data_IF_027703919642
#
_entry.id   IF_027703919642
#
_cell.length_a   1.000
_cell.length_b   1.000
_cell.length_c   1.000
_cell.angle_alpha   90.00
_cell.angle_beta   90.00
_cell.angle_gamma   90.00
#
_symmetry.space_group_name_H-M   'P 1'
#
loop_
_entity.id
_entity.type
_entity.pdbx_description
1 polymer ?
#
# COMPACT_ATOMS: atom_id res chain seq x y z
N UNK A 1 11.06 15.51 21.12
CA UNK A 1 11.40 16.80 19.90
C UNK A 1 9.62 16.20 18.87
N UNK A 2 9.19 15.15 18.62
CA UNK A 2 8.04 14.59 18.26
C UNK A 2 6.95 14.92 18.96
N UNK A 3 6.89 14.08 20.08
CA UNK A 3 6.11 13.89 20.92
C UNK A 3 5.51 15.08 21.34
N UNK A 4 6.19 16.63 21.47
CA UNK A 4 6.04 17.48 22.01
C UNK A 4 5.07 18.15 20.95
N UNK A 5 4.94 18.02 19.73
CA UNK A 5 4.29 18.79 18.77
C UNK A 5 3.31 17.61 17.79
N UNK A 6 2.84 16.44 18.85
CA UNK A 6 1.95 15.73 18.48
C UNK A 6 2.16 14.43 17.61
N UNK A 7 3.46 14.40 16.97
CA UNK A 7 3.94 13.35 16.88
C UNK A 7 4.10 11.89 17.43
N UNK A 8 4.06 10.77 17.11
CA UNK A 8 4.56 9.47 17.87
C UNK A 8 6.12 8.99 17.66
N UNK A 9 6.81 8.93 18.26
CA UNK A 9 8.07 8.50 18.71
C UNK A 9 7.90 7.10 18.70
N UNK A 10 8.51 5.90 17.74
CA UNK A 10 8.31 4.68 17.99
C UNK A 10 10.23 4.61 19.14
N UNK A 11 9.67 3.40 20.14
CA UNK A 11 11.24 3.06 20.98
C UNK A 11 12.12 2.00 20.06
N UNK A 12 13.26 1.35 21.10
CA UNK A 12 14.07 0.79 20.36
C UNK A 12 13.61 -0.72 20.94
N UNK A 13 13.18 -1.52 19.85
CA UNK A 13 12.56 -2.83 19.91
C UNK A 13 10.96 -2.73 19.58
N UNK A 14 10.43 -1.16 19.37
CA UNK A 14 9.03 -1.63 18.77
C UNK A 14 8.69 -1.91 17.46
N UNK A 15 9.46 -1.98 16.68
CA UNK A 15 9.92 -3.04 14.75
C UNK A 15 10.42 -2.06 14.30
N UNK A 16 9.92 -2.14 12.56
CA UNK A 16 9.70 -1.44 11.88
C UNK A 16 8.50 -0.14 11.78
N UNK A 17 9.22 1.06 11.12
CA UNK A 17 8.10 2.05 10.86
C UNK A 17 7.19 1.90 9.93
N UNK A 18 7.64 0.87 8.61
CA UNK A 18 6.24 1.32 7.58
C UNK A 18 5.33 0.12 8.51
N UNK A 19 5.51 -1.21 8.84
CA UNK A 19 4.05 -1.59 9.83
C UNK A 19 3.63 -0.64 11.02
N UNK A 20 4.27 0.13 11.54
CA UNK A 20 3.59 1.03 12.86
C UNK A 20 2.70 1.81 12.28
N UNK A 21 3.55 2.75 11.14
CA UNK A 21 2.89 3.77 10.56
C UNK A 21 1.33 3.24 10.04
N UNK A 22 1.04 2.14 9.08
CA UNK A 22 0.14 1.41 8.99
C UNK A 22 -0.88 1.07 9.93
N UNK A 23 -0.34 0.98 10.86
CA UNK A 23 -1.31 1.00 12.29
C UNK A 23 -2.06 2.32 12.69
N UNK A 24 -1.49 3.06 12.24
CA UNK A 24 -2.12 4.58 12.87
C UNK A 24 -3.07 5.21 12.18
N UNK A 25 -2.91 4.76 10.42
CA UNK A 25 -4.11 5.27 9.10
C UNK A 25 -5.36 4.98 9.80
N UNK A 26 -5.97 6.02 8.82
CA UNK A 26 -7.59 5.62 8.39
C UNK A 26 -7.70 5.70 7.17
N UNK A 27 -8.65 4.81 6.72
CA UNK A 27 -9.21 4.45 5.33
C UNK A 27 -9.33 6.06 4.82
N UNK A 28 -8.98 5.47 3.54
CA UNK A 28 -8.48 7.13 2.60
C UNK A 28 -7.85 7.90 2.79
N UNK A 29 -6.24 7.83 3.24
CA UNK A 29 -5.76 8.92 3.94
C UNK A 29 -4.64 8.75 3.05
N UNK A 30 -4.70 10.71 2.70
CA UNK A 30 -3.48 10.55 2.10
C UNK A 30 -2.26 11.10 2.72
N UNK A 31 -1.23 11.02 2.57
CA UNK A 31 -0.19 10.74 3.18
C UNK A 31 1.47 10.77 2.13
N UNK A 32 2.75 10.93 3.23
CA UNK A 32 3.90 10.65 2.38
C UNK A 32 5.25 10.55 3.46
N UNK A 33 5.88 10.28 3.10
CA UNK A 33 7.47 9.80 4.09
C UNK A 33 8.38 10.13 3.02
N UNK A 34 9.75 9.65 4.04
CA UNK A 34 11.01 9.67 3.48
C UNK A 34 11.81 8.77 2.82
N UNK A 35 11.28 7.57 3.17
CA UNK A 35 11.44 6.07 2.23
C UNK A 35 10.00 5.52 1.17
N UNK A 36 11.05 4.58 0.49
CA UNK A 36 9.87 4.45 -0.52
C UNK A 36 8.92 3.45 -0.52
N UNK A 37 9.14 2.91 0.48
CA UNK A 37 8.14 1.84 1.34
C UNK A 37 7.62 2.30 2.18
N UNK A 38 7.25 3.68 2.28
CA UNK A 38 5.84 4.63 3.02
C UNK A 38 4.82 4.56 2.06
N UNK A 39 4.23 3.43 2.51
CA UNK A 39 2.81 2.64 1.49
C UNK A 39 1.61 2.27 2.68
N UNK A 40 0.71 2.92 2.13
CA UNK A 40 -0.60 2.75 2.40
C UNK A 40 -1.86 1.99 2.17
N UNK A 41 -1.70 0.58 1.90
CA UNK A 41 -3.08 -0.43 1.69
C UNK A 41 -4.32 0.52 1.11
N UNK A 42 -4.64 0.64 2.20
CA UNK A 42 -5.80 1.51 2.57
C UNK A 42 -6.67 2.70 2.03
N UNK A 43 -5.34 3.46 1.96
CA UNK A 43 -5.37 5.39 1.51
C UNK A 43 -4.30 5.42 0.38
N UNK A 44 -3.63 6.43 0.44
CA UNK A 44 -2.42 6.50 -0.97
C UNK A 44 -1.40 7.16 -0.03
N UNK A 45 0.11 7.03 -0.42
CA UNK A 45 1.22 7.85 -0.11
C UNK A 45 1.67 8.17 -0.99
N UNK A 46 2.41 9.23 -1.39
CA UNK A 46 3.35 9.65 -2.16
C UNK A 46 4.70 9.54 -1.33
N UNK A 47 5.67 8.61 -1.75
CA UNK A 47 6.93 8.78 -0.83
C UNK A 47 7.86 10.05 -1.57
N UNK A 48 8.70 10.70 -1.06
CA UNK A 48 9.35 12.00 -1.64
C UNK A 48 10.49 11.72 -0.37
N UNK A 49 11.72 12.91 -1.28
CA UNK A 49 12.63 13.24 -0.52
C UNK A 49 12.59 13.59 0.74
N UNK A 50 13.86 13.21 1.62
CA UNK A 50 13.51 14.11 3.04
C UNK A 50 13.39 15.45 3.14
N UNK A 51 14.04 15.94 2.34
CA UNK A 51 13.69 17.73 2.35
C UNK A 51 12.68 17.88 2.07
N UNK A 52 11.73 17.34 0.99
CA UNK A 52 10.65 17.69 0.92
C UNK A 52 9.60 17.42 1.57
N UNK A 53 9.62 15.84 2.46
CA UNK A 53 9.04 15.89 3.45
C UNK A 53 9.08 16.84 4.74
N UNK A 54 10.36 17.31 4.86
CA UNK A 54 10.45 18.49 5.86
C UNK A 54 10.29 19.59 5.71
N UNK A 55 10.05 20.16 3.95
CA UNK A 55 9.44 20.95 4.03
C UNK A 55 7.94 21.18 4.32
N UNK A 56 7.25 20.19 3.42
CA UNK A 56 5.46 19.68 3.81
C UNK A 56 5.29 19.72 5.61
N UNK A 57 6.01 19.53 6.29
CA UNK A 57 5.86 18.94 7.87
C UNK A 57 6.36 20.70 8.37
N UNK A 58 6.85 21.26 8.09
CA UNK A 58 7.33 22.67 8.26
C UNK A 58 6.10 23.75 7.46
N UNK A 59 5.31 23.77 6.80
CA UNK A 59 4.70 24.56 6.28
C UNK A 59 3.42 23.92 5.63
N UNK A 60 2.79 22.60 6.04
CA UNK A 60 1.69 21.88 5.90
C UNK A 60 1.14 21.88 4.73
N UNK A 61 1.87 21.73 3.52
CA UNK A 61 1.50 21.24 2.31
C UNK A 61 2.66 20.43 1.40
N UNK A 62 2.60 19.80 0.66
CA UNK A 62 3.48 19.34 -0.63
C UNK A 62 3.05 19.71 -1.70
N UNK A 63 3.63 20.08 -2.60
CA UNK A 63 3.50 20.16 -4.28
C UNK A 63 3.25 18.81 -4.80
N UNK A 64 2.65 18.36 -5.32
CA UNK A 64 2.64 17.20 -6.13
C UNK A 64 2.13 17.23 -7.80
N UNK A 65 2.88 16.79 -9.10
CA UNK A 65 2.14 16.44 -9.89
C UNK A 65 1.15 15.29 -9.89
N UNK A 66 0.27 15.58 -10.19
CA UNK A 66 -0.95 14.67 -10.13
C UNK A 66 -0.61 13.09 -11.33
N UNK A 67 -0.11 12.07 -10.72
CA UNK A 67 -0.13 10.87 -11.89
C UNK A 67 -1.25 10.36 -12.37
N UNK A 68 -1.11 9.61 -13.36
CA UNK A 68 -1.82 8.98 -14.18
C UNK A 68 -1.78 7.77 -13.31
N UNK A 69 -3.16 6.84 -13.46
CA UNK A 69 -3.28 5.81 -12.56
C UNK A 69 -3.35 4.43 -13.79
N UNK A 70 -3.08 3.31 -13.43
CA UNK A 70 -3.08 1.79 -13.39
C UNK A 70 -3.62 1.14 -12.91
N UNK A 71 -4.73 0.70 -13.33
CA UNK A 71 -5.56 -0.34 -12.81
C UNK A 71 -4.82 -1.77 -13.20
N UNK A 72 -4.74 -2.39 -11.46
CA UNK A 72 -4.66 -4.26 -12.00
C UNK A 72 -5.44 -4.76 -11.45
N UNK A 73 -6.57 -5.27 -12.49
CA UNK A 73 -7.57 -5.89 -12.14
C UNK A 73 -7.57 -7.77 -12.09
N UNK A 74 -7.68 -8.32 -10.81
CA UNK A 74 -8.06 -9.32 -10.23
C UNK A 74 -9.24 -10.13 -10.82
N UNK A 75 -9.06 -11.50 -11.22
CA UNK A 75 -10.58 -12.05 -11.48
C UNK A 75 -10.57 -13.36 -11.33
N UNK A 76 -11.35 -14.30 -11.39
CA UNK A 76 -11.46 -15.77 -11.23
C UNK A 76 -10.74 -15.95 -9.13
N UNK A 77 -10.62 -17.08 -9.55
CA UNK A 77 -9.91 -18.23 -8.20
C UNK A 77 -8.70 -18.08 -7.99
N UNK A 78 -7.90 -18.11 -6.92
CA UNK A 78 -6.98 -18.61 -6.71
C UNK A 78 -6.67 -19.75 -6.54
N UNK A 79 -5.71 -20.39 -7.24
CA UNK A 79 -5.85 -21.75 -7.19
C UNK A 79 -4.64 -22.49 -6.10
N UNK A 80 -5.39 -23.81 -6.08
CA UNK A 80 -4.30 -24.73 -4.83
C UNK A 80 -3.01 -24.67 -4.97
N UNK A 81 -2.41 -24.09 -3.76
CA UNK A 81 -0.51 -24.14 -4.11
C UNK A 81 0.02 -22.66 -4.23
N UNK A 82 -1.01 -21.80 -4.87
CA UNK A 82 -0.77 -20.69 -4.94
C UNK A 82 -0.94 -19.53 -3.72
N UNK A 83 0.34 -18.64 -3.64
CA UNK A 83 0.31 -17.60 -2.22
C UNK A 83 -0.20 -16.49 -2.93
N UNK A 84 -0.43 -15.32 -1.90
CA UNK A 84 -0.38 -14.02 -1.93
C UNK A 84 0.80 -13.77 -2.83
N UNK A 85 1.78 -13.92 -2.04
CA UNK A 85 3.60 -13.99 -2.91
C UNK A 85 3.19 -14.08 -4.78
N UNK A 86 2.79 -15.19 -5.04
CA UNK A 86 3.35 -15.27 -6.72
C UNK A 86 1.72 -14.35 -7.24
N UNK A 87 0.53 -13.97 -6.41
CA UNK A 87 -0.21 -13.02 -7.18
C UNK A 87 0.57 -11.31 -7.07
N UNK A 88 1.23 -11.32 -6.28
CA UNK A 88 2.56 -10.16 -6.31
C UNK A 88 2.91 -10.04 -7.47
N UNK A 89 3.47 -11.21 -7.43
CA UNK A 89 4.80 -11.38 -8.74
C UNK A 89 3.49 -11.74 -9.83
N UNK A 90 3.16 -11.97 -9.80
CA UNK A 90 1.92 -12.07 -11.37
C UNK A 90 1.58 -10.57 -11.77
N UNK A 91 2.23 -9.31 -11.25
CA UNK A 91 1.80 -7.96 -11.76
C UNK A 91 2.40 -7.82 -12.44
N UNK A 92 4.20 -7.91 -12.47
CA UNK A 92 5.19 -7.62 -13.29
C UNK A 92 5.54 -8.73 -14.15
N UNK A 93 4.47 -9.98 -14.05
CA UNK A 93 4.98 -11.54 -14.82
C UNK A 93 3.81 -11.33 -16.26
N UNK A 94 2.43 -10.65 -16.17
CA UNK A 94 1.75 -10.63 -17.02
C UNK A 94 2.37 -9.02 -17.50
N UNK A 95 2.81 -8.03 -16.91
CA UNK A 95 2.86 -6.86 -17.73
C UNK A 95 4.28 -7.15 -18.23
N UNK A 96 5.04 -8.05 -18.28
CA UNK A 96 6.05 -8.56 -19.33
C UNK A 96 5.52 -8.89 -20.50
N UNK A 97 4.47 -10.03 -20.18
CA UNK A 97 3.73 -10.67 -21.87
C UNK A 97 3.29 -9.96 -22.63
N UNK A 98 2.70 -8.75 -21.68
CA UNK A 98 1.52 -7.83 -22.54
C UNK A 98 3.15 -6.76 -23.19
N UNK A 99 4.11 -6.75 -23.16
CA UNK A 99 5.34 -5.81 -23.13
C UNK A 99 4.77 -4.42 -22.81
N UNK A 100 4.47 -4.29 -21.83
CA UNK A 100 4.53 -3.28 -20.79
C UNK A 100 5.33 -2.95 -20.14
N UNK A 101 6.38 -3.91 -19.32
CA UNK A 101 7.72 -3.98 -18.90
C UNK A 101 8.58 -4.70 -19.61
N UNK A 102 9.76 -4.45 -19.46
CA UNK A 102 11.16 -5.01 -20.08
C UNK A 102 11.86 -5.13 -19.02
N UNK A 103 12.22 -6.35 -18.49
CA UNK A 103 13.77 -6.69 -18.47
C UNK A 103 15.47 -5.97 -19.05
N UNK A 104 15.81 -5.33 -17.92
CA UNK A 104 17.07 -5.03 -19.43
C UNK A 104 17.25 -3.22 -19.06
N UNK A 105 18.74 -2.90 -18.97
CA UNK A 105 19.01 -1.75 -18.35
C UNK A 105 18.64 -0.79 -19.77
N UNK A 106 18.59 -1.19 -20.95
CA UNK A 106 18.69 0.00 -21.91
C UNK A 106 17.30 0.12 -22.92
N UNK A 107 16.57 0.91 -22.72
CA UNK A 107 15.27 1.41 -23.38
C UNK A 107 14.10 0.44 -22.45
N UNK A 108 14.46 0.55 -21.35
CA UNK A 108 13.70 0.03 -20.33
C UNK A 108 11.67 0.55 -20.73
N UNK A 109 10.91 -0.01 -20.75
CA UNK A 109 9.69 0.28 -21.18
C UNK A 109 9.77 -0.43 -19.25
N UNK A 110 7.77 0.92 -18.78
CA UNK A 110 8.05 -0.06 -17.62
C UNK A 110 6.66 1.39 -17.27
N UNK A 111 5.31 0.53 -17.07
CA UNK A 111 4.14 1.13 -17.34
C UNK A 111 3.76 1.85 -16.24
N UNK A 112 4.31 0.69 -14.84
CA UNK A 112 3.96 1.91 -13.40
C UNK A 112 4.82 2.75 -13.22
N UNK A 113 6.07 2.88 -13.88
CA UNK A 113 6.45 4.13 -13.35
C UNK A 113 6.02 5.21 -13.42
N UNK A 114 6.40 6.34 -12.81
CA UNK A 114 5.56 7.49 -11.74
C UNK A 114 4.29 7.44 -11.67
N UNK A 115 3.22 6.09 -11.76
CA UNK A 115 2.10 6.06 -11.53
C UNK A 115 1.55 5.53 -10.44
N UNK A 116 0.50 5.78 -10.65
CA UNK A 116 -0.33 5.40 -9.16
C UNK A 116 -0.89 3.86 -9.66
N UNK A 117 -0.61 3.00 -8.55
CA UNK A 117 -0.80 1.61 -8.83
C UNK A 117 -2.58 1.43 -8.46
N UNK A 118 -3.71 0.94 -8.75
CA UNK A 118 -4.78 0.98 -8.10
C UNK A 118 -5.01 -1.08 -8.62
N UNK A 119 -5.19 -1.45 -7.25
CA UNK A 119 -5.51 -2.48 -7.58
C UNK A 119 -7.14 -3.29 -7.33
N UNK A 120 -7.26 -3.91 -7.86
CA UNK A 120 -9.03 -4.57 -7.25
C UNK A 120 -9.32 -5.98 -7.69
N UNK A 121 -10.30 -6.36 -7.26
CA UNK A 121 -10.61 -8.02 -7.69
C UNK A 121 -10.21 -9.03 -6.87
N UNK A 122 -9.46 -8.47 -5.45
CA UNK A 122 -9.52 -9.05 -4.14
C UNK A 122 -9.77 -8.44 -3.00
N UNK A 123 -11.22 -8.26 -2.77
CA UNK A 123 -11.78 -7.50 -1.73
C UNK A 123 -11.41 -7.66 -0.31
N UNK A 124 -11.24 -9.56 -0.64
CA UNK A 124 -11.43 -9.99 1.03
C UNK A 124 -9.94 -9.88 1.85
N UNK A 125 -9.42 -9.58 1.28
CA UNK A 125 -8.05 -9.71 1.86
C UNK A 125 -8.08 -9.04 3.20
N UNK A 126 -7.03 -9.75 4.08
CA UNK A 126 -6.88 -8.62 4.97
C UNK A 126 -5.83 -7.57 4.43
N UNK A 127 -6.00 -6.48 5.84
CA UNK A 127 -5.27 -5.06 5.25
C UNK A 127 -3.39 -5.28 5.67
N UNK A 128 -2.99 -6.32 6.03
CA UNK A 128 -1.52 -6.96 6.50
C UNK A 128 -1.09 -7.73 4.88
N UNK A 129 -2.38 -8.41 4.07
CA UNK A 129 -2.32 -9.12 3.08
C UNK A 129 -2.28 -7.74 2.00
N UNK A 130 -2.84 -7.06 1.86
CA UNK A 130 -3.29 -5.59 0.70
C UNK A 130 -1.92 -5.01 0.92
N UNK A 131 -0.86 -4.76 2.16
CA UNK A 131 0.21 -4.12 2.45
C UNK A 131 1.03 -5.00 1.14
N UNK A 132 0.90 -6.50 1.29
CA UNK A 132 2.00 -6.76 0.28
C UNK A 132 2.24 -6.05 -0.79
N UNK A 133 1.23 -5.94 -1.56
CA UNK A 133 0.79 -5.03 -3.17
C UNK A 133 0.88 -3.87 -2.87
N UNK A 134 0.73 -3.13 -1.76
CA UNK A 134 1.04 -2.07 -1.78
C UNK A 134 2.74 -1.61 -1.68
N UNK A 135 3.32 -2.43 -0.92
CA UNK A 135 4.62 -2.46 -1.02
C UNK A 135 5.42 -3.01 -1.86
N UNK A 136 5.40 -4.16 -2.52
CA UNK A 136 5.81 -4.08 -3.47
C UNK A 136 5.60 -3.11 -4.64
N UNK A 137 4.70 -2.46 -4.76
CA UNK A 137 4.71 -1.11 -5.95
C UNK A 137 6.10 -0.30 -5.81
N UNK A 138 6.52 -0.17 -5.10
CA UNK A 138 7.92 0.56 -4.61
C UNK A 138 9.19 -0.35 -5.47
N UNK A 139 9.05 -1.53 -5.92
CA UNK A 139 9.87 -2.30 -6.81
C UNK A 139 10.00 -1.91 -8.11
N UNK A 140 8.41 -1.39 -8.51
CA UNK A 140 7.84 -1.14 -9.80
C UNK A 140 7.97 0.39 -9.81
N UNK A 141 8.93 1.13 -9.27
CA UNK A 141 8.61 2.50 -9.74
C UNK A 141 7.38 3.15 -9.19
N UNK A 142 6.92 2.79 -9.01
CA UNK A 142 5.27 3.53 -8.92
C UNK A 142 5.09 4.84 -7.98
N UNK A 143 4.33 6.00 -8.03
CA UNK A 143 4.36 7.13 -7.39
C UNK A 143 3.53 6.62 -6.17
N UNK A 144 2.47 5.86 -5.99
CA UNK A 144 1.92 5.50 -5.11
C UNK A 144 1.05 4.19 -5.55
N UNK A 145 -0.08 3.38 -4.45
CA UNK A 145 -0.82 2.51 -4.43
C UNK A 145 -1.81 2.29 -3.53
N UNK A 146 -3.02 1.90 -3.96
CA UNK A 146 -3.99 1.83 -3.35
C UNK A 146 -4.41 0.05 -3.42
N UNK A 147 -5.52 -0.14 -3.16
CA UNK A 147 -5.89 -1.67 -2.99
C UNK A 147 -7.34 -1.54 -2.44
N UNK A 148 -8.10 -2.15 -3.33
CA UNK A 148 -9.83 -1.71 -3.25
C UNK A 148 -10.20 -3.36 -2.23
N UNK A 149 -10.52 -3.03 -0.84
CA UNK A 149 -10.77 -3.51 -0.17
C UNK A 149 -12.46 -4.01 0.20
N UNK A 150 -12.72 -4.71 1.02
CA UNK A 150 -14.32 -4.48 1.69
C UNK A 150 -13.91 -3.72 2.85
N UNK A 151 -15.40 -3.62 3.63
CA UNK A 151 -15.13 -2.89 5.07
C UNK A 151 -15.00 -3.80 5.80
N UNK A 152 -15.45 -4.78 5.81
CA UNK A 152 -14.97 -5.78 7.47
C UNK A 152 -13.47 -6.28 7.13
N UNK A 153 -12.50 -6.31 6.59
CA UNK A 153 -11.49 -6.53 6.85
C UNK A 153 -10.60 -5.47 7.48
N UNK A 154 -11.41 -4.14 7.02
CA UNK A 154 -10.73 -3.04 7.32
C UNK A 154 -11.08 -2.41 8.44
N UNK A 155 -12.51 -3.10 8.88
CA UNK A 155 -13.10 -3.06 10.78
C UNK A 155 -12.05 -3.64 11.18
N UNK A 156 -11.99 -5.32 10.72
CA UNK A 156 -11.22 -5.84 11.91
C UNK A 156 -9.78 -5.31 12.12
N UNK A 157 -9.26 -5.18 11.32
CA UNK A 157 -7.93 -4.09 11.15
C UNK A 157 -7.50 -3.26 12.10
N UNK A 158 -8.67 -1.62 12.42
CA UNK A 158 -8.82 -1.09 12.70
C UNK A 158 -9.47 -1.33 14.43
N UNK A 159 -9.97 -2.23 14.59
CA UNK A 159 -10.40 -2.75 16.27
C UNK A 159 -8.97 -3.45 16.43
N UNK A 160 -8.65 -4.22 15.90
CA UNK A 160 -7.07 -4.39 16.15
C UNK A 160 -6.14 -3.41 16.74
N UNK A 161 -5.99 -2.16 15.52
CA UNK A 161 -5.25 -0.92 15.74
C UNK A 161 -5.64 -0.32 17.41
N UNK A 162 -6.57 -0.38 17.41
CA UNK A 162 -7.38 0.49 18.63
C UNK A 162 -7.24 -0.17 19.61
N UNK A 163 -6.89 -1.60 19.67
CA UNK A 163 -6.71 -1.91 20.96
C UNK A 163 -5.23 -2.23 21.10
N UNK A 164 -4.24 -1.92 20.01
CA UNK A 164 -3.09 -1.73 20.67
C UNK A 164 -2.75 -0.77 21.03
N UNK A 165 -3.42 0.28 20.32
CA UNK A 165 -3.11 1.86 21.05
C UNK A 165 -3.48 1.89 22.24
N UNK A 166 -4.70 1.52 22.84
CA UNK A 166 -5.13 1.49 23.76
C UNK A 166 -3.89 0.62 24.97
N UNK A 167 -3.40 -0.40 24.66
CA UNK A 167 -2.20 -0.87 25.07
C UNK A 167 -1.07 -0.38 25.51
N UNK A 168 -0.95 0.24 24.07
CA UNK A 168 0.45 1.70 24.34
C UNK A 168 0.44 2.46 25.46
N UNK A 169 -1.17 3.12 25.13
CA UNK A 169 -1.78 4.37 26.60
C UNK A 169 -1.30 4.06 28.06
N UNK A 170 -1.56 2.72 28.15
CA UNK A 170 -1.22 1.55 29.27
C UNK A 170 -0.46 1.66 29.92
N UNK A 171 0.58 1.37 28.78
CA UNK A 171 1.86 1.03 29.63
C UNK A 171 3.10 2.77 28.93
N UNK A 172 2.21 3.36 29.15
CA UNK A 172 3.15 4.72 29.00
C UNK A 172 3.87 5.25 28.66
N UNK A 173 3.33 4.96 26.66
CA UNK A 173 3.51 5.96 25.70
C UNK A 173 3.80 7.07 25.88
N UNK A 174 4.74 8.10 25.71
CA UNK A 174 4.52 9.44 25.60
C UNK A 174 3.46 10.31 24.58
N UNK A 175 3.31 9.56 23.94
CA UNK A 175 2.02 10.22 22.96
C UNK A 175 0.83 10.07 22.90
N UNK A 176 0.37 9.69 24.03
CA UNK A 176 -1.18 9.01 25.15
C UNK A 176 -2.22 10.27 24.16
N UNK A 177 -1.87 11.33 23.99
CA UNK A 177 -2.66 12.41 23.46
C UNK A 177 -3.07 12.21 21.73
N UNK A 178 -1.95 11.97 20.78
CA UNK A 178 -2.01 11.52 19.93
C UNK A 178 -2.74 9.89 19.52
N UNK A 179 -2.45 9.32 20.61
CA UNK A 179 -3.08 7.89 20.39
C UNK A 179 -4.44 7.89 20.26
N UNK A 180 -4.97 8.45 21.87
CA UNK A 180 -6.34 8.78 22.12
C UNK A 180 -6.92 9.36 20.61
N UNK A 181 -6.54 10.18 20.16
CA UNK A 181 -7.21 11.13 19.01
C UNK A 181 -7.12 9.91 18.07
N UNK A 182 -6.41 9.38 17.53
CA UNK A 182 -6.28 8.72 16.78
C UNK A 182 -7.60 7.10 16.78
N UNK A 183 -7.50 6.63 17.97
CA UNK A 183 -8.49 5.96 18.67
C UNK A 183 -10.01 6.39 18.34
N UNK A 184 -10.12 7.50 18.55
CA UNK A 184 -11.68 8.04 18.74
C UNK A 184 -11.66 7.98 17.23
N UNK A 185 -10.93 9.06 16.44
CA UNK A 185 -11.06 8.58 14.70
C UNK A 185 -11.37 7.43 14.47
N UNK A 186 -10.65 6.24 14.67
CA UNK A 186 -11.21 4.86 14.54
C UNK A 186 -12.57 4.44 14.41
N UNK A 187 -12.93 4.73 15.51
CA UNK A 187 -13.98 4.49 16.66
C UNK A 187 -15.58 5.12 16.16
N UNK A 188 -14.68 6.44 15.47
CA UNK A 188 -16.17 7.22 14.50
C UNK A 188 -16.01 6.56 13.50
N UNK A 189 -15.20 5.90 12.64
CA UNK A 189 -15.17 5.89 11.03
C UNK A 189 -15.68 4.29 11.06
N UNK A 190 -15.77 3.48 12.25
CA UNK A 190 -16.19 1.85 12.40
C UNK A 190 -17.64 2.05 12.66
N UNK A 191 -18.10 3.10 13.11
CA UNK A 191 -20.10 3.35 13.51
C UNK A 191 -20.14 3.81 12.04
N UNK A 192 -19.44 4.14 11.48
CA UNK A 192 -20.37 4.62 9.84
C UNK A 192 -19.13 4.45 8.55
N UNK A 193 -18.89 3.08 8.24
CA UNK A 193 -17.79 3.37 7.28
C UNK A 193 -17.91 3.70 6.10
N UNK A 194 -17.39 4.48 5.35
CA UNK A 194 -17.41 4.73 4.14
C UNK A 194 -15.64 5.15 3.34
N UNK A 195 -15.62 3.85 2.15
CA UNK A 195 -14.45 3.87 1.61
C UNK A 195 -15.16 4.64 0.26
N UNK A 196 -14.14 5.62 -0.67
CA UNK A 196 -14.18 6.08 -1.70
C UNK A 196 -13.84 5.11 -2.68
N UNK A 197 -14.58 5.23 -3.87
CA UNK A 197 -14.86 4.44 -5.06
C UNK A 197 -14.30 5.14 -6.40
N UNK A 198 -13.78 4.39 -7.06
CA UNK A 198 -12.76 5.57 -8.43
C UNK A 198 -14.60 5.55 -8.90
N UNK A 199 -14.27 6.97 -9.80
CA UNK A 199 -15.69 7.32 -10.56
C UNK A 199 -15.90 6.37 -11.96
N UNK A 200 -17.51 6.39 -12.25
CA UNK A 200 -17.65 5.29 -13.52
C UNK A 200 -16.89 6.23 -14.45
N UNK A 201 -16.33 7.18 -14.82
CA UNK A 201 -16.19 7.66 -15.84
C UNK A 201 -14.13 7.67 -16.06
N UNK A 202 -13.99 6.68 -14.71
CA UNK A 202 -12.47 6.63 -14.56
C UNK A 202 -11.53 6.47 -15.44
N UNK A 203 -10.82 7.03 -15.77
CA UNK A 203 -9.25 6.93 -17.23
C UNK A 203 -8.37 6.47 -16.24
N UNK A 204 -7.48 5.11 -17.05
CA UNK A 204 -6.30 4.89 -16.80
C UNK A 204 -5.26 5.02 -18.09
N UNK A 205 -4.44 5.02 -17.70
CA UNK A 205 -3.13 4.99 -18.63
C UNK A 205 -3.09 3.61 -19.07
N UNK A 206 -3.42 2.72 -18.08
CA UNK A 206 -3.31 1.05 -18.57
C UNK A 206 -4.19 0.28 -17.88
N UNK A 207 -4.98 -1.11 -18.15
CA UNK A 207 -5.50 -1.55 -17.38
C UNK A 207 -4.59 -3.19 -17.67
N UNK A 208 -4.55 -3.66 -16.64
CA UNK A 208 -3.86 -4.77 -16.35
C UNK A 208 -4.94 -5.98 -16.37
N UNK A 209 -5.01 -7.14 -16.55
CA UNK A 209 -6.06 -7.92 -16.16
C UNK A 209 -5.33 -8.76 -16.30
N UNK A 210 -5.43 -9.88 -14.80
CA UNK A 210 -5.12 -11.17 -14.36
C UNK A 210 -6.24 -12.16 -13.94
N UNK A 211 -5.63 -13.20 -14.58
CA UNK A 211 -7.05 -13.97 -14.70
C UNK A 211 -6.33 -15.17 -13.38
N UNK A 212 -6.84 -15.38 -12.36
CA UNK A 212 -6.40 -16.14 -10.96
C UNK A 212 -6.25 -17.67 -11.63
N UNK A 213 -7.37 -17.68 -12.23
CA UNK A 213 -7.25 -19.39 -12.75
C UNK A 213 -6.40 -19.95 -13.64
N UNK A 214 -5.54 -18.63 -14.19
CA UNK A 214 -4.20 -19.26 -15.23
C UNK A 214 -2.98 -19.48 -14.13
N UNK A 215 -3.10 -18.84 -12.80
CA UNK A 215 -1.98 -18.80 -12.35
C UNK A 215 -2.01 -20.17 -11.15
N UNK A 216 -1.28 -21.23 -12.09
CA UNK A 216 -1.60 -22.89 -11.38
C UNK A 216 -0.05 -23.45 -10.72
N UNK A 217 0.70 -22.32 -10.80
CA UNK A 217 2.24 -22.46 -10.45
C UNK A 217 2.93 -21.28 -9.63
N UNK A 218 3.87 -21.56 -9.03
CA UNK A 218 4.02 -20.34 -7.84
C UNK A 218 5.22 -19.60 -8.93
N UNK A 219 5.59 -18.10 -8.78
CA UNK A 219 6.01 -17.46 -9.61
C UNK A 219 6.90 -16.56 -8.63
N UNK A 220 8.26 -16.78 -9.65
CA UNK A 220 9.81 -16.20 -8.51
C UNK A 220 10.12 -15.56 -9.23
N UNK A 221 10.88 -14.02 -8.32
CA UNK A 221 11.43 -13.17 -8.58
C UNK A 221 12.80 -13.91 -8.62
N UNK A 222 13.89 -13.42 -10.17
CA UNK A 222 14.86 -13.50 -10.05
C UNK A 222 15.84 -12.79 -9.29
N UNK A 223 17.21 -13.62 -8.33
CA UNK A 223 17.56 -12.72 -7.43
C UNK A 223 18.36 -11.22 -7.45
N UNK A 224 18.38 -10.77 -8.50
CA UNK A 224 19.09 -9.33 -8.89
C UNK A 224 17.94 -8.76 -9.80
N UNK A 225 16.56 -8.93 -10.06
CA UNK A 225 15.89 -7.69 -10.43
C UNK A 225 14.46 -8.49 -10.20
N UNK A 226 13.59 -7.59 -9.19
CA UNK A 226 12.26 -7.93 -8.53
C UNK A 226 11.41 -7.69 -9.73
N UNK A 227 11.45 -7.30 -10.56
CA UNK A 227 10.75 -7.67 -12.07
C UNK A 227 11.13 -8.53 -13.06
N UNK A 228 11.94 -9.29 -12.57
CA UNK A 228 12.23 -10.97 -13.50
C UNK A 228 11.62 -11.68 -12.73
N UNK A 229 10.23 -11.88 -13.18
CA UNK A 229 9.60 -12.77 -12.69
C UNK A 229 9.39 -14.03 -13.57
N UNK A 230 9.34 -15.53 -13.01
CA UNK A 230 9.43 -16.71 -13.61
C UNK A 230 8.56 -17.58 -13.01
N UNK A 231 8.00 -18.77 -13.75
CA UNK A 231 7.76 -19.33 -13.35
C UNK A 231 8.86 -20.96 -12.68
N UNK A 232 8.20 -21.28 -11.88
CA UNK A 232 8.99 -22.23 -10.92
C UNK A 232 9.72 -23.42 -11.74
N UNK A 233 8.96 -23.64 -12.71
CA UNK A 233 9.00 -24.73 -13.10
C UNK A 233 9.86 -24.91 -14.67
#
# INVERSE_FOLDING_TARGET
>A
FMSNRGGVSLRPGDGIIHSWLNRLLLPDTVGTGGDSHTRFPIGISFPAGSGLVAFAAAIGVMPIDMPESVLVRFSGEMQPGITLRDLVNAIPYYAIQENQLTIGKKGKKNIFNGKILEIEGLPDLKVEQAFEFSDASAERSANGCTVRLNEEPIIEFLQSNIFLMEKMIENGYQDARTLSRRINEMKEWIQSPKLLKPDEDAQYAYTLNIDLNSITEPLVACPNDPDDIKKLS
#
